data_IF_960350957907
#
_entry.id   IF_960350957907
#
_cell.length_a   1.000
_cell.length_b   1.000
_cell.length_c   1.000
_cell.angle_alpha   90.00
_cell.angle_beta   90.00
_cell.angle_gamma   90.00
#
_symmetry.space_group_name_H-M   'P 1'
#
loop_
_entity.id
_entity.type
_entity.pdbx_description
1 polymer ?
#
# COMPACT_ATOMS: atom_id res chain seq x y z
N UNK A 1 -30.95 -25.93 -26.65
CA UNK A 1 -30.20 -25.70 -24.99
C UNK A 1 -28.96 -26.94 -24.99
N UNK A 2 -28.08 -25.61 -25.09
CA UNK A 2 -26.97 -27.04 -25.07
C UNK A 2 -26.45 -27.33 -23.44
N UNK A 3 -26.76 -29.32 -23.64
CA UNK A 3 -26.01 -29.23 -21.72
C UNK A 3 -24.72 -29.25 -21.90
N UNK A 4 -23.69 -28.72 -21.14
CA UNK A 4 -22.94 -28.51 -20.43
C UNK A 4 -21.89 -29.99 -20.18
N UNK A 5 -21.10 -29.89 -20.32
CA UNK A 5 -20.67 -31.22 -20.35
C UNK A 5 -20.36 -31.30 -18.85
N UNK A 6 -20.78 -32.70 -18.09
CA UNK A 6 -20.88 -33.12 -16.73
C UNK A 6 -19.07 -32.70 -16.15
N UNK A 7 -18.69 -31.47 -15.22
CA UNK A 7 -17.92 -31.54 -14.82
C UNK A 7 -17.14 -32.29 -13.69
N UNK A 8 -16.61 -32.42 -13.76
CA UNK A 8 -15.56 -33.34 -12.76
C UNK A 8 -15.84 -32.94 -11.42
N UNK A 9 -16.16 -33.75 -10.49
CA UNK A 9 -16.14 -33.36 -9.32
C UNK A 9 -14.46 -33.34 -8.44
N UNK A 10 -14.70 -31.92 -7.75
CA UNK A 10 -13.54 -31.85 -7.24
C UNK A 10 -12.55 -33.17 -6.52
N UNK A 11 -11.40 -33.49 -6.52
CA UNK A 11 -10.78 -34.40 -5.85
C UNK A 11 -10.34 -33.61 -4.96
N UNK A 12 -10.30 -34.29 -3.55
CA UNK A 12 -9.97 -33.88 -2.39
C UNK A 12 -7.94 -34.15 -2.80
N UNK A 13 -7.58 -33.56 -1.93
CA UNK A 13 -5.86 -33.83 -2.54
C UNK A 13 -5.89 -34.34 -0.63
N UNK A 14 -5.04 -35.78 -1.00
CA UNK A 14 -4.70 -36.53 0.70
C UNK A 14 -3.08 -35.83 1.12
N UNK A 15 -2.87 -35.65 1.94
CA UNK A 15 -1.24 -35.55 2.49
C UNK A 15 -1.52 -36.69 3.92
N UNK A 16 -0.01 -37.40 3.82
CA UNK A 16 0.23 -37.86 4.87
C UNK A 16 1.25 -37.08 5.57
N UNK A 17 0.64 -36.87 6.65
CA UNK A 17 0.86 -35.53 7.59
C UNK A 17 2.09 -36.62 9.11
N UNK A 18 3.20 -36.24 9.08
CA UNK A 18 3.87 -36.87 10.18
C UNK A 18 4.05 -36.43 11.24
N UNK A 19 4.34 -37.04 12.62
CA UNK A 19 3.94 -36.13 13.85
C UNK A 19 5.15 -34.81 13.32
N UNK A 20 5.89 -34.52 13.30
CA UNK A 20 7.03 -33.46 12.50
C UNK A 20 6.42 -32.43 11.71
N UNK A 21 5.51 -33.14 10.75
CA UNK A 21 4.76 -31.74 9.99
C UNK A 21 4.02 -31.53 10.95
N UNK A 22 2.79 -32.15 11.42
CA UNK A 22 1.85 -31.67 12.27
C UNK A 22 2.37 -30.73 13.10
N UNK A 23 3.68 -30.96 14.13
CA UNK A 23 3.83 -29.94 15.11
C UNK A 23 4.69 -28.70 14.40
N UNK A 24 4.95 -28.69 12.76
CA UNK A 24 5.74 -27.91 11.95
C UNK A 24 4.32 -27.09 11.35
N UNK A 25 3.09 -27.49 11.65
CA UNK A 25 1.89 -26.50 11.03
C UNK A 25 1.31 -25.93 12.02
N UNK A 26 1.34 -27.08 13.57
CA UNK A 26 0.86 -25.92 14.74
C UNK A 26 1.94 -25.00 15.40
N UNK A 27 2.75 -24.83 14.69
CA UNK A 27 3.99 -23.66 15.23
C UNK A 27 3.92 -22.59 14.18
N UNK A 28 3.55 -22.68 12.52
CA UNK A 28 3.19 -22.02 11.60
C UNK A 28 2.30 -21.26 11.81
N UNK A 29 0.93 -22.01 12.02
CA UNK A 29 -0.38 -21.14 12.61
C UNK A 29 0.12 -20.27 13.65
N UNK A 30 0.33 -20.33 14.69
CA UNK A 30 0.58 -19.27 15.93
C UNK A 30 1.95 -18.76 15.24
N UNK A 31 2.91 -18.63 14.32
CA UNK A 31 3.64 -17.20 14.08
C UNK A 31 3.17 -16.61 13.07
N UNK A 32 2.04 -17.37 11.89
CA UNK A 32 0.62 -16.46 11.16
C UNK A 32 -0.06 -15.48 12.17
N UNK A 33 -0.71 -16.15 13.16
CA UNK A 33 -1.50 -15.24 13.85
C UNK A 33 -0.60 -14.07 14.48
N UNK A 34 0.71 -14.42 15.16
CA UNK A 34 1.29 -13.90 15.62
C UNK A 34 1.67 -12.63 14.74
N UNK A 35 2.14 -12.91 13.75
CA UNK A 35 2.13 -11.76 12.74
C UNK A 35 1.23 -11.26 12.07
N UNK A 36 0.01 -11.69 12.12
CA UNK A 36 -1.61 -10.69 11.75
C UNK A 36 -1.61 -10.00 12.84
N UNK A 37 -1.38 -10.60 14.12
CA UNK A 37 -1.74 -9.28 15.19
C UNK A 37 -1.00 -7.81 15.50
N UNK A 38 0.42 -8.27 14.37
CA UNK A 38 1.46 -7.20 14.51
C UNK A 38 1.03 -5.92 13.76
N UNK A 39 0.50 -6.51 12.56
CA UNK A 39 -0.21 -5.56 11.65
C UNK A 39 -0.91 -4.29 12.05
N UNK A 40 -1.00 -3.07 12.48
CA UNK A 40 -2.14 -2.08 12.17
C UNK A 40 -2.83 -1.70 10.95
N UNK A 41 -3.93 -1.68 10.48
CA UNK A 41 -4.43 -1.83 9.65
C UNK A 41 -5.67 -1.09 9.66
N UNK A 42 -5.78 0.68 8.74
CA UNK A 42 -6.39 1.41 8.92
C UNK A 42 -7.07 1.73 7.49
N UNK A 43 -8.61 1.67 7.16
CA UNK A 43 -9.21 1.93 5.86
C UNK A 43 -9.72 3.61 6.35
N UNK A 44 -9.64 4.26 5.41
CA UNK A 44 -9.83 6.13 5.78
C UNK A 44 -10.35 5.75 4.25
N UNK A 45 -11.70 6.62 3.91
CA UNK A 45 -12.64 7.21 2.76
C UNK A 45 -12.42 8.49 3.31
N UNK A 46 -12.14 9.51 2.06
CA UNK A 46 -12.21 10.79 2.44
C UNK A 46 -13.08 11.33 1.18
N UNK A 47 -14.33 11.50 1.70
CA UNK A 47 -15.42 12.33 0.78
C UNK A 47 -15.55 13.89 0.38
N UNK A 48 -14.43 14.65 1.09
CA UNK A 48 -14.64 16.11 0.59
C UNK A 48 -14.48 16.12 -0.25
N UNK A 49 -13.20 15.89 -1.18
CA UNK A 49 -13.65 16.00 -2.54
C UNK A 49 -12.40 14.82 -3.24
N UNK A 50 -12.49 14.80 -4.73
CA UNK A 50 -11.79 13.95 -5.51
C UNK A 50 -10.57 14.13 -6.50
N UNK A 51 -10.85 13.47 -7.40
CA UNK A 51 -10.15 13.35 -9.12
C UNK A 51 -10.38 14.83 -9.35
N UNK A 52 -11.81 15.08 -9.42
CA UNK A 52 -12.24 15.95 -10.76
C UNK A 52 -12.12 17.34 -9.96
N UNK A 53 -12.02 17.60 -9.04
CA UNK A 53 -11.49 18.87 -8.19
C UNK A 53 -10.09 19.17 -8.47
N UNK A 54 -9.26 17.97 -7.95
CA UNK A 54 -7.66 18.08 -8.39
C UNK A 54 -7.35 18.44 -9.71
N UNK A 55 -8.21 17.73 -10.51
CA UNK A 55 -7.47 17.88 -12.41
C UNK A 55 -8.60 19.64 -12.55
N UNK A 56 -9.56 20.24 -11.84
CA UNK A 56 -9.93 21.80 -12.21
C UNK A 56 -8.81 22.43 -11.67
N UNK A 57 -8.40 22.25 -10.57
CA UNK A 57 -7.01 22.94 -10.38
C UNK A 57 -5.48 22.85 -11.32
N UNK A 58 -5.27 22.16 -12.30
CA UNK A 58 -4.61 21.54 -13.17
C UNK A 58 -3.37 20.91 -12.09
N UNK A 59 -4.04 20.33 -11.62
CA UNK A 59 -3.12 18.91 -10.76
C UNK A 59 -2.67 17.38 -10.81
N UNK A 60 -1.90 17.09 -10.70
CA UNK A 60 -2.15 15.48 -11.22
C UNK A 60 -2.47 15.24 -9.70
N UNK A 61 -3.53 14.64 -9.44
CA UNK A 61 -3.86 13.69 -8.33
C UNK A 61 -3.07 12.78 -7.56
N UNK A 62 -2.05 12.13 -8.55
CA UNK A 62 -1.19 11.58 -7.72
C UNK A 62 -0.23 12.13 -7.17
N UNK A 63 0.37 12.95 -7.76
CA UNK A 63 1.45 14.36 -7.24
C UNK A 63 0.57 14.64 -5.61
N UNK A 64 -0.87 14.87 -6.06
CA UNK A 64 -1.50 15.91 -5.25
C UNK A 64 -1.17 15.21 -3.91
N UNK A 65 -1.60 13.82 -4.13
CA UNK A 65 -1.77 12.80 -3.18
C UNK A 65 -0.42 12.80 -2.43
N UNK A 66 0.63 12.48 -3.03
CA UNK A 66 2.22 12.09 -2.60
C UNK A 66 2.34 13.27 -1.57
N UNK A 67 1.95 14.36 -2.10
CA UNK A 67 2.91 15.86 -1.43
C UNK A 67 1.87 15.56 0.14
N UNK A 68 0.29 15.37 0.00
CA UNK A 68 -0.50 14.94 0.82
C UNK A 68 0.48 14.05 2.35
N UNK A 69 0.66 13.52 1.83
CA UNK A 69 1.50 11.94 2.91
C UNK A 69 2.75 12.62 3.65
N UNK A 70 3.36 12.96 2.70
CA UNK A 70 4.77 13.83 3.06
C UNK A 70 4.38 14.89 3.90
N UNK A 71 3.31 16.07 3.89
CA UNK A 71 2.82 16.82 4.83
C UNK A 71 2.37 16.50 6.33
N UNK A 72 1.44 15.02 6.28
CA UNK A 72 0.77 14.26 7.25
C UNK A 72 1.87 13.83 7.79
N UNK A 73 3.29 12.86 7.72
CA UNK A 73 3.88 12.77 8.03
C UNK A 73 4.69 13.88 8.31
N UNK A 74 5.02 14.81 8.09
CA UNK A 74 5.95 15.66 8.81
C UNK A 74 5.54 16.19 9.81
N UNK A 75 4.09 16.64 9.81
CA UNK A 75 2.74 16.89 10.83
C UNK A 75 3.06 16.07 12.00
N UNK A 76 2.73 14.74 11.87
CA UNK A 76 2.77 13.92 12.89
C UNK A 76 4.14 13.50 13.69
N UNK A 77 5.09 13.42 12.72
CA UNK A 77 6.43 12.87 13.34
C UNK A 77 7.65 14.24 13.37
N UNK A 78 7.17 15.14 12.89
CA UNK A 78 8.17 16.51 12.76
C UNK A 78 9.49 16.26 11.88
N UNK A 79 9.30 15.28 11.26
CA UNK A 79 10.56 15.01 9.93
C UNK A 79 10.21 14.49 8.59
N UNK A 80 10.95 14.84 7.81
CA UNK A 80 10.42 14.42 6.43
C UNK A 80 11.03 12.78 5.89
N UNK A 81 10.52 12.28 5.69
CA UNK A 81 11.41 10.99 5.36
C UNK A 81 11.35 10.41 3.61
N UNK A 82 12.43 10.23 3.14
CA UNK A 82 12.10 9.14 1.43
C UNK A 82 10.89 8.74 1.74
N UNK A 83 10.03 8.88 0.71
CA UNK A 83 9.36 7.69 0.09
C UNK A 83 9.14 7.14 -1.07
N UNK A 84 9.06 5.58 -1.10
CA UNK A 84 9.20 4.66 -2.13
C UNK A 84 7.84 4.75 -2.86
N UNK A 85 7.50 4.99 -4.32
CA UNK A 85 6.50 5.01 -4.88
C UNK A 85 7.01 4.10 -6.22
N UNK A 86 6.36 3.20 -6.55
CA UNK A 86 6.16 2.41 -7.38
C UNK A 86 5.37 2.75 -8.70
N UNK A 87 6.92 3.18 -10.12
CA UNK A 87 6.43 3.74 -11.03
C UNK A 87 5.88 2.35 -12.03
N UNK A 88 5.51 2.01 -12.99
CA UNK A 88 4.98 0.86 -14.14
C UNK A 88 5.74 1.17 -14.86
N UNK A 89 6.68 0.35 -15.27
CA UNK A 89 7.47 0.37 -16.70
C UNK A 89 7.27 -0.77 -17.67
N UNK A 90 5.32 -0.85 -17.51
CA UNK A 90 4.84 -2.08 -18.90
C UNK A 90 5.26 -1.49 -20.15
N UNK A 91 5.72 -0.17 -20.42
CA UNK A 91 6.30 0.30 -22.01
C UNK A 91 7.34 -1.02 -22.42
N UNK A 92 8.17 -1.49 -21.40
CA UNK A 92 8.79 -2.08 -21.93
C UNK A 92 8.42 -3.86 -21.89
N UNK A 93 9.49 -4.47 -22.22
CA UNK A 93 8.95 -6.23 -21.99
C UNK A 93 9.57 -6.51 -20.89
N UNK A 94 8.71 -7.28 -20.51
CA UNK A 94 8.59 -7.92 -19.24
C UNK A 94 8.87 -6.91 -17.71
N UNK A 95 8.36 -5.55 -18.33
CA UNK A 95 8.28 -4.34 -17.53
C UNK A 95 7.57 -4.79 -16.12
N UNK A 96 8.33 -4.39 -14.83
CA UNK A 96 7.59 -4.48 -13.55
C UNK A 96 7.06 -3.02 -13.00
N UNK A 97 8.21 -2.61 -12.38
CA UNK A 97 8.11 -0.73 -11.42
C UNK A 97 9.46 -0.82 -11.26
N UNK A 98 9.40 0.46 -11.28
CA UNK A 98 10.53 0.97 -11.03
C UNK A 98 10.48 2.32 -9.52
N UNK A 99 11.60 2.60 -8.52
CA UNK A 99 11.51 2.97 -7.49
C UNK A 99 11.47 4.97 -7.78
N UNK A 100 10.01 5.45 -7.95
CA UNK A 100 10.21 6.69 -7.60
C UNK A 100 10.67 7.11 -6.20
N UNK A 101 11.30 8.34 -6.09
CA UNK A 101 11.90 8.98 -5.18
C UNK A 101 11.44 10.18 -5.42
N UNK A 102 9.76 10.42 -4.58
CA UNK A 102 8.99 11.50 -4.63
C UNK A 102 9.79 12.57 -3.44
N UNK A 103 10.67 12.52 -2.98
CA UNK A 103 11.49 13.48 -2.00
C UNK A 103 12.79 14.56 -2.88
N UNK A 104 12.15 15.31 -3.30
CA UNK A 104 12.75 16.23 -3.81
C UNK A 104 13.50 17.24 -2.89
N UNK A 105 14.27 18.11 -3.22
CA UNK A 105 14.38 19.46 -2.22
C UNK A 105 12.95 20.48 -2.34
N UNK A 106 12.23 20.51 -3.57
CA UNK A 106 11.33 21.80 -3.86
C UNK A 106 10.20 21.03 -2.75
N UNK A 107 9.83 19.34 -2.59
CA UNK A 107 9.37 18.57 -2.12
C UNK A 107 9.16 18.80 -0.73
N UNK A 108 10.57 18.92 0.01
CA UNK A 108 10.98 18.67 1.24
C UNK A 108 10.53 20.88 1.95
N UNK A 109 11.11 21.22 0.83
CA UNK A 109 10.60 22.61 1.39
C UNK A 109 8.96 22.98 1.57
N UNK A 110 8.36 22.67 0.68
CA UNK A 110 7.14 22.33 0.72
C UNK A 110 6.42 21.41 2.12
N UNK A 111 6.57 20.71 1.88
CA UNK A 111 6.45 19.82 3.74
C UNK A 111 7.01 20.62 5.03
N UNK A 112 7.81 20.88 4.58
CA UNK A 112 8.51 22.01 5.85
C UNK A 112 7.70 23.15 5.97
N UNK A 113 7.15 24.24 4.98
CA UNK A 113 6.51 25.01 5.20
C UNK A 113 4.90 24.69 6.02
N UNK A 114 4.41 23.68 5.40
CA UNK A 114 3.03 23.34 6.10
C UNK A 114 3.40 22.80 7.35
N UNK A 115 4.62 21.70 7.65
CA UNK A 115 4.90 21.91 9.28
C UNK A 115 5.34 22.86 10.05
N UNK A 116 5.91 23.65 9.65
CA UNK A 116 5.95 25.33 10.72
C UNK A 116 4.67 25.72 10.98
N UNK A 117 3.82 25.86 9.85
CA UNK A 117 2.94 26.52 10.23
C UNK A 117 2.07 25.77 11.53
N UNK A 118 1.90 25.34 12.57
CA UNK A 118 1.49 23.86 13.24
C UNK A 118 2.26 24.08 14.76
N UNK A 119 3.05 25.18 15.04
CA UNK A 119 3.99 25.81 16.18
C UNK A 119 2.65 26.49 17.01
N UNK A 120 1.86 26.05 18.18
CA UNK A 120 1.22 26.87 18.69
C UNK A 120 1.38 28.24 19.25
N UNK A 121 1.35 29.54 18.83
CA UNK A 121 1.14 30.47 20.13
C UNK A 121 1.85 29.88 21.37
#
# INVERSE_FOLDING_TARGET
QKRLPSLCHPRKIEWELTQDLRERVFYAETRASDAALRVDHRVLEYHGYGKDWITKHKLSPDAFLQMSILVAYCKLFGEVPNIYESVQTKHFLRGRTEAGRTLTEEALAFARAWCTLGAPP
#
